data_IF_442170760622
#
_entry.id   IF_442170760622
#
_cell.length_a   1.000
_cell.length_b   1.000
_cell.length_c   1.000
_cell.angle_alpha   90.00
_cell.angle_beta   90.00
_cell.angle_gamma   90.00
#
_symmetry.space_group_name_H-M   'P 1'
#
loop_
_entity.id
_entity.type
_entity.pdbx_description
1 polymer ?
#
# COMPACT_ATOMS: atom_id res chain seq x y z
N UNK A 1 43.20 -11.05 44.65
CA UNK A 1 43.33 -9.76 44.69
C UNK A 1 42.71 -8.72 43.82
N UNK A 2 41.66 -7.91 44.17
CA UNK A 2 42.07 -6.89 44.94
C UNK A 2 42.30 -5.33 43.67
N UNK A 3 41.34 -4.28 44.28
CA UNK A 3 41.42 -3.39 43.69
C UNK A 3 40.73 -2.83 42.03
N UNK A 4 40.32 -1.56 41.95
CA UNK A 4 40.04 -0.27 42.78
C UNK A 4 38.68 0.66 42.22
N UNK A 5 37.81 0.43 42.60
CA UNK A 5 36.94 2.09 41.68
C UNK A 5 37.81 3.61 42.31
N UNK A 6 37.02 4.28 41.14
CA UNK A 6 36.94 5.53 42.12
C UNK A 6 35.57 6.32 41.57
N UNK A 7 34.89 5.95 42.67
CA UNK A 7 34.21 7.40 43.10
C UNK A 7 34.31 8.63 43.04
N UNK A 8 33.79 9.99 43.42
CA UNK A 8 32.54 10.34 43.58
C UNK A 8 32.47 11.80 42.77
N UNK A 9 31.23 12.14 42.79
CA UNK A 9 31.05 13.63 43.77
C UNK A 9 29.03 13.91 43.52
N UNK A 10 28.30 13.88 44.14
CA UNK A 10 27.25 14.67 44.07
C UNK A 10 27.50 15.75 45.67
N UNK A 11 26.95 16.99 45.23
CA UNK A 11 25.55 17.19 45.45
C UNK A 11 24.96 18.19 44.74
N UNK A 12 23.54 18.38 45.52
CA UNK A 12 22.42 18.82 46.19
C UNK A 12 20.80 19.17 45.81
N UNK A 13 20.46 18.41 46.78
CA UNK A 13 18.85 18.53 46.86
C UNK A 13 18.40 19.88 47.06
N UNK A 14 17.01 20.01 46.28
CA UNK A 14 15.93 20.55 47.74
C UNK A 14 14.77 20.13 47.08
N UNK A 15 13.85 19.61 48.29
CA UNK A 15 12.56 19.10 48.15
C UNK A 15 12.01 20.13 49.09
N UNK A 16 11.09 20.66 49.01
CA UNK A 16 9.43 21.19 50.02
C UNK A 16 8.36 21.68 48.77
N UNK A 17 7.24 21.06 48.60
CA UNK A 17 6.57 20.43 49.63
C UNK A 17 4.78 20.43 49.61
N UNK A 18 3.96 19.45 49.85
CA UNK A 18 2.68 19.48 49.57
C UNK A 18 1.99 20.47 49.20
N UNK A 19 0.77 20.14 48.60
CA UNK A 19 -0.36 20.37 48.55
C UNK A 19 -1.58 19.70 48.18
N UNK A 20 -2.31 18.69 48.69
CA UNK A 20 -3.47 17.99 48.37
C UNK A 20 -4.88 18.93 48.28
N UNK A 21 -6.05 18.86 47.22
CA UNK A 21 -7.31 19.12 47.27
C UNK A 21 -7.90 18.95 45.92
N UNK A 22 -8.89 19.06 45.96
CA UNK A 22 -10.40 18.12 44.75
C UNK A 22 -11.10 19.49 44.03
N UNK A 23 -11.12 19.10 42.64
CA UNK A 23 -12.31 19.67 42.10
C UNK A 23 -12.23 19.44 40.35
N UNK A 24 -13.61 18.41 40.35
CA UNK A 24 -14.27 18.86 38.85
C UNK A 24 -13.65 18.58 37.99
N UNK A 25 -13.32 17.75 37.29
CA UNK A 25 -13.09 17.58 35.34
C UNK A 25 -14.79 17.34 34.80
N UNK A 26 -15.34 17.75 33.98
CA UNK A 26 -16.63 17.56 33.57
C UNK A 26 -16.63 16.87 32.66
N UNK A 27 -17.97 15.69 32.86
CA UNK A 27 -18.12 14.12 32.24
C UNK A 27 -18.30 15.03 30.53
N UNK A 28 -17.18 14.74 29.87
CA UNK A 28 -17.32 13.92 28.69
C UNK A 28 -18.35 12.83 28.41
N UNK A 29 -19.52 13.21 28.32
CA UNK A 29 -20.43 11.80 28.17
C UNK A 29 -20.27 10.72 26.94
N UNK A 30 -18.74 10.31 27.63
CA UNK A 30 -18.75 8.90 25.44
C UNK A 30 -20.08 8.01 25.91
N UNK A 31 -20.43 8.76 24.43
CA UNK A 31 -21.47 7.24 23.69
C UNK A 31 -21.10 5.98 23.92
N UNK A 32 -21.16 5.38 25.11
CA UNK A 32 -20.79 3.85 25.11
C UNK A 32 -21.25 2.86 24.04
N UNK A 33 -20.13 2.30 23.41
CA UNK A 33 -20.65 1.34 22.31
C UNK A 33 -19.99 0.52 23.54
N UNK A 34 -20.97 -0.57 24.23
CA UNK A 34 -20.84 -1.36 25.19
C UNK A 34 -20.37 -2.76 24.51
N UNK A 35 -19.22 -2.81 24.98
CA UNK A 35 -18.62 -4.10 25.51
C UNK A 35 -19.69 -4.85 26.86
N UNK A 36 -20.58 -5.66 25.78
CA UNK A 36 -21.40 -6.49 26.65
C UNK A 36 -20.81 -7.17 27.65
N UNK A 37 -21.14 -7.14 28.79
CA UNK A 37 -20.75 -8.18 30.08
C UNK A 37 -21.12 -9.47 30.12
N UNK A 38 -20.34 -10.36 30.91
CA UNK A 38 -20.88 -11.38 31.19
C UNK A 38 -22.32 -11.67 31.96
N UNK A 39 -22.98 -10.13 32.24
CA UNK A 39 -23.85 -10.41 33.18
C UNK A 39 -25.39 -9.78 32.07
N UNK A 40 -24.72 -8.79 31.21
CA UNK A 40 -25.71 -8.76 29.68
C UNK A 40 -25.74 -9.80 28.98
N UNK A 41 -25.17 -10.82 28.97
CA UNK A 41 -25.35 -11.89 27.93
C UNK A 41 -25.97 -13.08 29.08
N UNK A 42 -25.96 -13.17 30.40
CA UNK A 42 -27.27 -13.84 31.00
C UNK A 42 -28.36 -13.06 31.15
N UNK A 43 -28.89 -11.69 31.26
CA UNK A 43 -29.59 -11.16 31.52
C UNK A 43 -30.62 -11.08 30.00
N UNK A 44 -29.76 -11.21 28.97
CA UNK A 44 -30.12 -10.88 27.62
C UNK A 44 -30.77 -12.69 27.51
N UNK A 45 -30.44 -13.63 28.30
CA UNK A 45 -30.68 -14.93 27.55
C UNK A 45 -31.71 -14.83 28.37
N UNK A 46 -32.18 -14.91 29.57
CA UNK A 46 -33.14 -14.78 30.62
C UNK A 46 -34.79 -14.23 30.08
N UNK A 47 -34.65 -12.61 29.42
CA UNK A 47 -35.86 -11.96 28.97
C UNK A 47 -35.61 -12.61 27.10
N UNK A 48 -34.88 -13.55 26.75
CA UNK A 48 -35.08 -14.66 25.25
C UNK A 48 -36.12 -15.42 25.71
N UNK A 49 -35.82 -16.35 26.65
CA UNK A 49 -36.63 -17.28 27.04
C UNK A 49 -37.70 -17.03 27.85
N UNK A 50 -37.64 -15.88 28.32
CA UNK A 50 -39.03 -15.48 28.67
C UNK A 50 -40.09 -14.97 27.73
N UNK A 51 -39.44 -14.27 26.47
CA UNK A 51 -40.16 -13.95 25.35
C UNK A 51 -40.68 -15.01 24.55
N UNK A 52 -40.03 -15.93 24.31
CA UNK A 52 -40.52 -17.63 24.30
C UNK A 52 -41.68 -18.50 24.68
N UNK A 53 -41.33 -17.98 25.83
CA UNK A 53 -42.47 -18.65 26.61
C UNK A 53 -43.79 -17.92 26.32
N UNK A 54 -43.92 -16.71 26.64
CA UNK A 54 -45.04 -15.60 26.76
C UNK A 54 -45.18 -15.52 25.05
N UNK A 55 -44.49 -15.87 23.77
CA UNK A 55 -45.02 -16.23 22.59
C UNK A 55 -45.75 -17.78 22.49
N UNK A 56 -45.27 -19.26 23.25
CA UNK A 56 -46.43 -20.27 23.40
C UNK A 56 -47.50 -20.12 23.83
N UNK A 57 -47.42 -19.01 24.96
CA UNK A 57 -48.66 -18.71 26.24
C UNK A 57 -49.51 -17.35 24.64
N UNK A 58 -49.32 -17.60 23.78
CA UNK A 58 -49.84 -16.49 22.72
C UNK A 58 -50.49 -15.06 23.49
N UNK A 59 -49.42 -14.54 24.09
CA UNK A 59 -49.27 -13.27 24.75
C UNK A 59 -48.33 -13.07 23.68
N UNK A 60 -48.32 -12.25 22.60
CA UNK A 60 -47.46 -12.48 21.54
C UNK A 60 -47.19 -10.28 22.11
N UNK A 61 -47.89 -9.32 22.24
CA UNK A 61 -47.52 -8.36 23.10
C UNK A 61 -46.54 -8.12 23.57
N UNK A 62 -46.60 -8.99 25.26
CA UNK A 62 -45.47 -9.20 25.99
C UNK A 62 -44.74 -10.19 25.88
N UNK A 63 -44.38 -10.82 25.09
CA UNK A 63 -43.06 -11.43 23.88
C UNK A 63 -42.43 -10.28 23.27
N UNK A 64 -42.98 -9.98 22.16
CA UNK A 64 -42.16 -8.51 21.80
C UNK A 64 -40.84 -8.04 22.65
N UNK A 65 -41.94 -7.44 23.52
CA UNK A 65 -41.15 -6.48 24.82
C UNK A 65 -40.00 -6.95 25.69
N UNK A 66 -40.00 -8.56 25.12
CA UNK A 66 -39.03 -9.23 26.58
C UNK A 66 -37.96 -9.83 25.07
N UNK A 67 -38.61 -10.03 24.03
CA UNK A 67 -37.55 -10.10 22.59
C UNK A 67 -36.99 -8.84 22.49
N UNK A 68 -37.30 -7.93 22.55
CA UNK A 68 -36.64 -6.56 21.90
C UNK A 68 -35.65 -6.14 23.05
N UNK A 69 -36.33 -6.33 24.84
CA UNK A 69 -34.81 -5.89 25.84
C UNK A 69 -34.05 -7.12 25.54
N UNK A 70 -34.12 -8.62 25.31
CA UNK A 70 -33.16 -9.14 25.08
C UNK A 70 -32.61 -8.79 23.70
N UNK A 71 -32.72 -8.07 22.54
CA UNK A 71 -31.73 -7.68 21.16
C UNK A 71 -31.43 -6.78 22.13
N UNK A 72 -31.89 -5.71 22.74
CA UNK A 72 -31.02 -4.43 23.25
C UNK A 72 -29.59 -4.99 23.61
N UNK A 73 -29.96 -6.17 24.79
CA UNK A 73 -28.84 -6.25 25.52
C UNK A 73 -27.59 -7.53 24.47
N UNK A 74 -28.33 -7.97 23.48
CA UNK A 74 -27.06 -9.00 22.86
C UNK A 74 -28.31 -8.95 21.79
N UNK A 75 -27.43 -7.88 20.32
CA UNK A 75 -27.71 -8.47 19.09
C UNK A 75 -27.78 -9.76 18.24
N UNK A 76 -28.46 -10.59 18.68
CA UNK A 76 -28.51 -12.35 17.64
C UNK A 76 -29.58 -12.49 16.63
N UNK A 77 -29.13 -13.49 16.08
CA UNK A 77 -30.04 -13.73 14.51
C UNK A 77 -30.89 -14.11 14.88
N UNK A 78 -30.71 -14.94 16.35
CA UNK A 78 -32.05 -16.02 17.07
C UNK A 78 -33.14 -14.98 17.46
N UNK A 79 -32.85 -13.83 18.05
CA UNK A 79 -33.65 -12.84 18.21
C UNK A 79 -34.62 -12.19 17.88
N UNK A 80 -34.25 -12.02 16.47
CA UNK A 80 -34.52 -11.19 15.45
C UNK A 80 -35.72 -12.32 14.63
N UNK A 81 -34.92 -13.43 14.84
CA UNK A 81 -36.09 -14.48 14.13
C UNK A 81 -37.43 -14.89 14.62
N UNK A 82 -37.09 -14.75 16.19
CA UNK A 82 -38.47 -14.72 17.43
C UNK A 82 -39.18 -13.37 17.30
N UNK A 83 -38.64 -12.20 16.98
CA UNK A 83 -39.22 -10.88 16.84
C UNK A 83 -40.56 -10.89 15.58
N UNK A 84 -39.83 -11.83 14.35
CA UNK A 84 -40.28 -11.47 13.38
C UNK A 84 -41.55 -12.21 13.17
N UNK A 85 -41.14 -13.46 13.73
CA UNK A 85 -42.76 -14.73 13.87
C UNK A 85 -43.38 -13.99 14.77
N UNK A 86 -43.29 -12.98 15.85
CA UNK A 86 -44.36 -12.31 16.99
C UNK A 86 -44.87 -11.71 15.97
N UNK A 87 -44.07 -10.64 15.55
CA UNK A 87 -45.41 -9.55 14.77
C UNK A 87 -46.06 -10.79 13.61
N UNK A 88 -45.44 -11.35 13.14
CA UNK A 88 -46.62 -12.37 12.22
C UNK A 88 -47.73 -12.99 12.67
N UNK A 89 -47.75 -13.22 13.87
CA UNK A 89 -48.62 -13.92 14.86
C UNK A 89 -49.65 -13.04 15.30
N UNK A 90 -48.99 -11.67 15.56
CA UNK A 90 -49.98 -10.47 15.74
C UNK A 90 -50.35 -9.94 14.76
N UNK A 91 -50.45 -10.61 13.49
CA UNK A 91 -50.98 -9.98 12.33
C UNK A 91 -50.52 -8.42 11.32
N UNK A 92 -49.23 -8.28 11.80
CA UNK A 92 -48.48 -7.24 11.52
C UNK A 92 -46.97 -7.67 10.40
N UNK A 93 -47.78 -8.07 9.29
CA UNK A 93 -46.96 -8.60 8.71
C UNK A 93 -45.90 -7.95 8.40
N UNK A 94 -45.73 -6.35 7.71
CA UNK A 94 -45.08 -5.42 7.64
C UNK A 94 -43.65 -5.67 8.70
N UNK A 95 -44.26 -5.41 9.50
CA UNK A 95 -43.10 -5.18 10.90
C UNK A 95 -42.20 -6.55 10.58
N UNK A 96 -43.02 -8.19 10.42
CA UNK A 96 -42.63 -9.18 10.53
C UNK A 96 -41.38 -9.08 9.39
N UNK A 97 -41.76 -8.63 8.21
CA UNK A 97 -40.71 -8.66 6.44
C UNK A 97 -39.71 -7.77 7.31
N UNK A 98 -39.55 -6.87 7.65
CA UNK A 98 -38.72 -5.82 8.52
C UNK A 98 -37.60 -6.71 9.05
N UNK A 99 -38.13 -7.09 10.35
CA UNK A 99 -37.06 -8.22 11.22
C UNK A 99 -36.83 -9.73 10.41
N UNK A 100 -37.35 -10.37 9.25
CA UNK A 100 -37.00 -11.30 8.43
C UNK A 100 -35.79 -10.49 8.05
N UNK A 101 -35.94 -9.54 7.51
CA UNK A 101 -34.94 -8.84 6.45
C UNK A 101 -33.64 -8.95 6.92
N UNK A 102 -33.93 -7.78 8.45
CA UNK A 102 -32.62 -7.56 9.08
C UNK A 102 -31.80 -9.22 9.73
N UNK A 103 -32.73 -9.81 9.80
CA UNK A 103 -32.10 -11.74 9.88
C UNK A 103 -31.22 -12.40 8.99
N UNK A 104 -31.66 -12.43 7.70
CA UNK A 104 -31.12 -12.28 6.40
C UNK A 104 -30.12 -11.77 6.54
N UNK A 105 -29.67 -10.58 6.61
CA UNK A 105 -28.90 -9.73 6.57
C UNK A 105 -27.81 -10.00 7.84
N UNK A 106 -27.88 -10.37 8.97
CA UNK A 106 -27.04 -10.73 10.30
C UNK A 106 -27.24 -12.31 10.36
N UNK A 107 -27.70 -13.26 9.93
CA UNK A 107 -27.77 -14.39 9.89
C UNK A 107 -26.44 -14.90 9.22
N UNK A 108 -25.79 -15.74 9.91
CA UNK A 108 -24.81 -16.75 9.01
C UNK A 108 -25.01 -17.57 7.71
N UNK A 109 -24.28 -17.00 6.35
CA UNK A 109 -25.46 -18.11 4.78
C UNK A 109 -26.03 -19.58 5.63
N UNK A 110 -24.96 -20.28 6.47
CA UNK A 110 -25.16 -21.73 6.59
C UNK A 110 -26.02 -21.86 7.95
N UNK A 111 -26.96 -20.45 8.12
CA UNK A 111 -28.00 -20.58 8.96
C UNK A 111 -29.09 -21.95 9.03
N UNK A 112 -29.17 -23.39 9.59
CA UNK A 112 -30.26 -23.86 8.89
C UNK A 112 -31.79 -23.13 8.83
N UNK A 113 -31.85 -22.08 9.53
CA UNK A 113 -32.76 -21.40 9.73
C UNK A 113 -33.29 -20.32 8.60
N UNK A 114 -32.05 -19.87 7.52
CA UNK A 114 -32.26 -18.91 6.65
C UNK A 114 -33.10 -19.15 5.48
N UNK A 115 -33.10 -20.46 5.13
CA UNK A 115 -33.99 -20.58 3.98
C UNK A 115 -35.05 -21.28 4.07
N UNK A 116 -35.40 -21.30 5.19
CA UNK A 116 -36.97 -21.06 5.93
C UNK A 116 -37.43 -19.94 5.78
N UNK A 117 -36.82 -18.77 5.74
CA UNK A 117 -37.16 -16.89 6.56
C UNK A 117 -37.01 -16.27 5.49
N UNK A 118 -36.46 -16.80 4.18
CA UNK A 118 -36.70 -16.65 2.65
C UNK A 118 -38.18 -16.95 2.61
N UNK A 119 -38.02 -17.65 2.34
CA UNK A 119 -39.72 -18.46 2.58
C UNK A 119 -41.08 -17.81 3.25
N UNK A 120 -40.65 -17.33 4.62
CA UNK A 120 -41.01 -16.26 5.10
C UNK A 120 -41.35 -15.07 4.39
N UNK A 121 -40.26 -14.60 4.18
CA UNK A 121 -40.31 -13.32 3.42
C UNK A 121 -40.79 -13.53 2.21
N UNK A 122 -40.75 -14.27 0.63
CA UNK A 122 -41.59 -14.55 -0.15
C UNK A 122 -42.95 -14.52 0.02
N UNK A 123 -43.32 -15.31 0.89
CA UNK A 123 -44.67 -16.04 1.56
C UNK A 123 -45.46 -13.85 1.94
N UNK A 124 -44.92 -13.65 3.23
CA UNK A 124 -45.26 -12.34 2.98
C UNK A 124 -45.36 -11.09 1.95
N UNK A 125 -44.39 -10.92 1.48
CA UNK A 125 -43.92 -10.31 0.32
C UNK A 125 -45.10 -10.09 -1.11
N UNK A 126 -45.34 -11.54 -1.07
CA UNK A 126 -46.63 -11.75 -2.39
C UNK A 126 -48.08 -11.54 -1.60
N UNK A 127 -48.06 -11.62 -0.09
CA UNK A 127 -49.55 -11.33 0.43
C UNK A 127 -49.69 -9.75 0.76
N UNK A 128 -48.19 -9.32 0.55
CA UNK A 128 -48.52 -7.60 0.42
C UNK A 128 -48.28 -6.54 -1.02
N UNK A 129 -48.00 -7.97 -1.55
CA UNK A 129 -47.82 -7.44 -3.48
C UNK A 129 -46.63 -6.57 -3.99
N UNK A 130 -45.75 -6.97 -2.43
CA UNK A 130 -44.02 -6.75 -2.89
C UNK A 130 -43.54 -7.36 -3.71
N UNK A 131 -42.08 -6.26 -4.55
CA UNK A 131 -41.67 -7.28 -5.20
C UNK A 131 -40.43 -7.73 -4.70
N UNK A 132 -40.50 -8.71 -4.68
CA UNK A 132 -39.32 -9.61 -3.62
C UNK A 132 -37.83 -8.80 -4.11
N UNK A 133 -37.58 -8.31 -2.96
CA UNK A 133 -35.80 -7.79 -3.35
C UNK A 133 -34.79 -9.11 -2.45
N UNK A 134 -34.46 -9.52 -3.73
CA UNK A 134 -33.20 -10.71 -3.33
C UNK A 134 -32.00 -10.45 -2.13
N UNK A 135 -32.75 -10.90 -0.90
CA UNK A 135 -31.78 -9.85 0.51
C UNK A 135 -30.76 -11.17 0.09
N UNK A 136 -29.74 -11.50 -0.51
CA UNK A 136 -28.78 -12.44 -0.26
C UNK A 136 -28.93 -14.02 -0.58
N UNK A 137 -30.16 -14.20 -1.24
CA UNK A 137 -30.58 -15.88 -1.91
C UNK A 137 -30.69 -15.68 -3.00
N UNK A 138 -29.39 -16.08 -3.78
CA UNK A 138 -29.60 -16.22 -5.45
C UNK A 138 -30.77 -17.34 -5.49
N UNK A 139 -32.11 -17.16 -6.15
CA UNK A 139 -33.30 -17.67 -6.65
C UNK A 139 -32.58 -18.59 -7.69
N UNK A 140 -32.39 -19.75 -7.43
CA UNK A 140 -31.75 -20.93 -8.27
C UNK A 140 -32.79 -21.69 -9.00
N UNK A 141 -34.05 -20.94 -9.20
CA UNK A 141 -35.16 -21.61 -9.38
C UNK A 141 -35.65 -20.11 -11.01
N UNK A 142 -34.91 -19.42 -10.76
CA UNK A 142 -34.99 -18.86 -12.22
C UNK A 142 -34.56 -18.89 -14.05
N UNK A 143 -33.65 -19.81 -13.67
CA UNK A 143 -32.94 -20.16 -15.29
C UNK A 143 -33.49 -21.26 -15.14
N UNK A 144 -34.80 -21.48 -15.58
CA UNK A 144 -35.53 -22.46 -16.82
C UNK A 144 -35.97 -21.64 -17.92
N UNK A 145 -35.57 -21.64 -19.32
CA UNK A 145 -35.77 -21.44 -20.72
C UNK A 145 -36.23 -20.04 -20.88
N UNK A 146 -35.35 -19.57 -22.03
CA UNK A 146 -35.66 -19.10 -22.79
C UNK A 146 -35.04 -19.50 -23.69
N UNK A 147 -35.32 -20.14 -24.35
CA UNK A 147 -33.92 -20.07 -26.04
C UNK A 147 -34.28 -19.36 -26.98
N UNK A 148 -33.17 -19.45 -27.37
CA UNK A 148 -33.19 -18.21 -28.70
C UNK A 148 -31.93 -17.31 -28.94
N UNK A 149 -30.77 -17.46 -29.52
CA UNK A 149 -30.39 -15.84 -29.87
C UNK A 149 -29.12 -16.07 -29.66
N UNK A 150 -27.63 -16.36 -30.21
CA UNK A 150 -26.32 -16.35 -30.19
C UNK A 150 -26.00 -15.26 -30.18
N UNK A 151 -25.16 -14.76 -28.87
CA UNK A 151 -24.06 -13.94 -28.87
C UNK A 151 -22.93 -14.40 -28.21
N UNK A 152 -21.51 -14.16 -28.37
CA UNK A 152 -20.30 -14.66 -28.06
C UNK A 152 -20.51 -14.83 -25.97
N UNK A 153 -20.35 -15.49 -25.58
CA UNK A 153 -19.81 -15.82 -24.33
C UNK A 153 -18.64 -15.22 -24.04
N UNK A 154 -18.69 -13.79 -23.64
CA UNK A 154 -17.44 -13.39 -23.67
C UNK A 154 -17.53 -13.13 -21.66
N UNK A 155 -16.39 -13.82 -21.00
CA UNK A 155 -16.13 -14.16 -19.84
C UNK A 155 -16.89 -13.36 -18.48
N UNK A 156 -18.24 -13.90 -18.39
CA UNK A 156 -18.95 -13.77 -17.42
C UNK A 156 -17.99 -14.39 -15.91
N UNK A 157 -16.62 -13.92 -15.75
CA UNK A 157 -16.19 -14.51 -14.19
C UNK A 157 -17.43 -14.91 -13.41
N UNK A 158 -18.01 -16.16 -13.23
CA UNK A 158 -19.16 -16.19 -12.17
C UNK A 158 -18.63 -15.33 -10.35
N UNK A 159 -19.40 -14.59 -10.65
CA UNK A 159 -19.31 -13.75 -8.90
C UNK A 159 -19.15 -15.16 -7.66
N UNK A 160 -17.99 -15.16 -7.27
CA UNK A 160 -18.20 -16.02 -5.90
C UNK A 160 -18.53 -15.23 -5.23
N UNK A 161 -19.42 -15.72 -4.25
CA UNK A 161 -21.15 -15.43 -3.27
C UNK A 161 -19.40 -15.39 -1.72
N UNK A 162 -19.94 -14.46 -1.26
CA UNK A 162 -19.03 -13.98 -0.23
C UNK A 162 -20.11 -12.71 0.87
N UNK A 163 -19.59 -12.55 1.68
CA UNK A 163 -20.50 -11.78 2.72
C UNK A 163 -19.27 -10.93 3.36
N UNK A 164 -18.67 -9.73 2.69
CA UNK A 164 -17.51 -8.87 3.51
C UNK A 164 -17.70 -8.87 4.64
N UNK A 165 -16.42 -8.91 5.57
CA UNK A 165 -16.42 -8.31 6.78
C UNK A 165 -15.20 -7.45 7.03
N UNK A 166 -16.21 -5.94 7.47
CA UNK A 166 -15.92 -5.05 7.79
C UNK A 166 -14.75 -4.92 8.72
N UNK A 167 -15.16 -5.66 10.07
CA UNK A 167 -14.25 -5.17 11.43
C UNK A 167 -13.68 -6.37 11.97
N UNK A 168 -13.01 -6.45 12.15
CA UNK A 168 -12.10 -7.75 12.97
C UNK A 168 -11.31 -7.00 14.49
N UNK A 169 -10.89 -7.75 15.14
CA UNK A 169 -10.24 -7.47 16.25
C UNK A 169 -8.89 -7.89 16.90
N UNK A 170 -7.82 -7.22 17.10
CA UNK A 170 -6.36 -7.23 16.93
C UNK A 170 -5.95 -9.03 17.33
N UNK A 171 -5.12 -9.10 17.07
CA UNK A 171 -4.68 -10.65 17.37
C UNK A 171 -5.56 -11.77 17.28
N UNK A 172 -6.72 -11.53 16.65
CA UNK A 172 -7.97 -12.44 16.40
C UNK A 172 -7.82 -12.76 15.14
N UNK A 173 -8.47 -14.44 15.00
CA UNK A 173 -8.40 -14.70 13.96
C UNK A 173 -9.50 -14.37 13.09
N UNK A 174 -9.91 -13.91 11.95
CA UNK A 174 -10.96 -13.76 10.71
C UNK A 174 -11.43 -14.59 10.15
N UNK A 175 -12.96 -15.15 10.70
CA UNK A 175 -13.09 -16.55 9.55
C UNK A 175 -13.87 -16.25 8.56
N UNK A 176 -13.77 -16.40 6.94
CA UNK A 176 -14.34 -15.89 5.94
C UNK A 176 -14.79 -17.52 5.28
N UNK A 177 -16.44 -16.78 4.25
CA UNK A 177 -16.61 -18.02 4.25
C UNK A 177 -17.00 -17.66 2.39
N UNK A 178 -16.45 -18.69 1.74
CA UNK A 178 -17.41 -18.24 0.37
C UNK A 178 -17.95 -19.41 -0.19
N UNK A 179 -19.09 -18.93 -0.76
CA UNK A 179 -19.86 -20.47 -2.04
C UNK A 179 -19.50 -20.21 -3.09
N UNK A 180 -19.71 -21.23 -3.80
CA UNK A 180 -19.88 -21.25 -5.33
C UNK A 180 -21.02 -21.66 -5.67
N UNK A 181 -21.39 -21.26 -7.31
CA UNK A 181 -22.35 -22.22 -8.19
C UNK A 181 -22.23 -23.49 -8.11
N UNK A 182 -23.29 -24.44 -7.77
CA UNK A 182 -23.26 -25.56 -7.98
C UNK A 182 -23.18 -26.06 -9.67
N UNK A 183 -22.71 -25.77 -10.01
CA UNK A 183 -22.11 -25.99 -11.64
C UNK A 183 -20.61 -25.78 -11.77
N UNK A 184 -20.02 -24.97 -10.94
CA UNK A 184 -18.69 -24.55 -10.72
C UNK A 184 -17.33 -25.71 -10.57
N UNK A 185 -16.99 -26.57 -10.95
CA UNK A 185 -15.95 -27.50 -10.79
C UNK A 185 -14.68 -26.76 -10.78
N UNK A 186 -14.02 -26.44 -8.97
CA UNK A 186 -12.77 -26.05 -8.69
C UNK A 186 -12.12 -27.05 -8.07
N UNK A 187 -10.90 -26.45 -7.73
CA UNK A 187 -9.68 -27.02 -7.25
C UNK A 187 -9.82 -26.64 -5.79
N UNK A 188 -10.67 -26.18 -5.76
CA UNK A 188 -10.57 -25.07 -4.13
C UNK A 188 -10.73 -23.64 -4.16
N UNK A 189 -10.84 -23.18 -3.24
CA UNK A 189 -10.94 -21.44 -3.09
C UNK A 189 -10.19 -20.84 -2.18
N UNK A 190 -9.58 -20.01 -2.28
CA UNK A 190 -8.18 -19.57 -2.11
C UNK A 190 -8.23 -17.62 -1.75
N UNK A 191 -8.08 -17.50 -0.18
CA UNK A 191 -7.93 -16.12 0.04
C UNK A 191 -7.05 -15.69 0.03
N UNK A 192 -6.51 -14.94 -0.77
CA UNK A 192 -5.72 -13.80 -0.53
C UNK A 192 -5.63 -12.70 0.11
N UNK A 193 -4.61 -12.33 0.93
CA UNK A 193 -4.74 -11.36 1.95
C UNK A 193 -3.46 -10.50 2.27
N UNK A 194 -3.12 -9.30 2.63
CA UNK A 194 -2.24 -8.23 3.13
C UNK A 194 -2.45 -7.64 4.40
N UNK A 195 -1.65 -7.32 5.59
CA UNK A 195 -1.68 -6.54 6.18
C UNK A 195 -1.62 -4.98 5.67
N UNK A 196 -1.72 -3.87 6.33
CA UNK A 196 -2.07 -2.75 6.26
C UNK A 196 -0.29 -2.58 5.93
N UNK A 197 0.11 -1.76 5.12
CA UNK A 197 1.06 -1.65 4.71
C UNK A 197 1.97 -2.56 3.80
N UNK A 198 1.84 -3.73 3.98
CA UNK A 198 2.16 -4.57 2.98
C UNK A 198 2.08 -4.62 1.44
N UNK A 199 3.11 -4.72 0.31
CA UNK A 199 2.19 -4.30 -1.44
C UNK A 199 1.93 -5.97 -1.36
N UNK A 200 2.64 -7.09 -0.95
CA UNK A 200 2.21 -8.22 -1.74
C UNK A 200 0.69 -9.27 -1.03
N UNK A 201 0.17 -9.75 -1.88
CA UNK A 201 -0.77 -10.64 -1.13
C UNK A 201 0.13 -12.15 -0.61
N UNK A 202 -0.82 -12.57 0.51
CA UNK A 202 -0.34 -14.12 0.99
C UNK A 202 -1.43 -15.16 0.29
N UNK A 203 -1.61 -15.92 0.08
CA UNK A 203 -2.47 -17.19 0.07
C UNK A 203 -2.57 -18.32 1.29
N UNK A 204 -3.77 -18.68 1.34
CA UNK A 204 -4.69 -19.57 2.05
C UNK A 204 -5.49 -20.51 1.44
N UNK A 205 -5.02 -21.55 1.45
CA UNK A 205 -6.37 -22.53 0.79
C UNK A 205 -7.39 -22.71 1.83
N UNK A 206 -8.64 -22.18 0.97
CA UNK A 206 -9.96 -22.92 2.61
C UNK A 206 -10.18 -23.96 2.46
N UNK A 207 -10.94 -24.70 3.17
CA UNK A 207 -11.66 -26.01 3.60
C UNK A 207 -12.74 -26.46 3.13
N UNK A 208 -13.12 -27.19 2.68
CA UNK A 208 -14.34 -27.46 2.00
C UNK A 208 -15.05 -27.81 3.75
N UNK A 209 -16.67 -27.38 3.46
CA UNK A 209 -17.61 -27.78 4.97
C UNK A 209 -19.16 -27.24 4.51
N UNK A 210 -19.43 -28.65 4.32
CA UNK A 210 -21.02 -28.26 3.13
C UNK A 210 -20.76 -27.92 2.28
N UNK A 211 -21.78 -27.41 1.48
CA UNK A 211 -21.89 -26.98 0.43
C UNK A 211 -21.27 -25.72 0.08
N UNK A 212 -20.12 -25.27 1.28
CA UNK A 212 -19.39 -24.23 0.84
C UNK A 212 -18.15 -24.18 1.08
N UNK A 213 -17.22 -22.98 1.35
CA UNK A 213 -15.59 -22.82 1.93
C UNK A 213 -15.22 -22.24 3.13
N UNK A 214 -14.68 -22.48 3.81
CA UNK A 214 -14.70 -22.12 5.23
C UNK A 214 -12.89 -21.43 5.30
N UNK A 215 -12.10 -20.48 5.72
CA UNK A 215 -10.95 -20.13 5.53
C UNK A 215 -10.56 -18.61 6.56
N UNK A 216 -9.77 -19.49 7.38
CA UNK A 216 -9.75 -18.66 8.67
C UNK A 216 -8.20 -18.11 8.23
N UNK A 217 -8.01 -16.36 8.60
CA UNK A 217 -6.82 -15.59 8.53
C UNK A 217 -6.36 -15.54 9.98
N UNK A 218 -5.38 -16.29 10.31
CA UNK A 218 -5.06 -16.28 11.63
C UNK A 218 -4.49 -15.33 12.43
N UNK A 219 -4.55 -14.32 14.10
CA UNK A 219 -4.84 -13.37 14.41
C UNK A 219 -3.26 -12.93 13.87
N UNK A 220 -2.13 -13.57 13.85
CA UNK A 220 -1.05 -13.11 14.09
C UNK A 220 -0.88 -12.38 12.95
N UNK A 221 -1.80 -12.44 11.66
CA UNK A 221 -1.45 -11.22 10.55
C UNK A 221 -2.87 -10.17 10.87
N UNK A 222 -3.40 -10.13 12.38
CA UNK A 222 -4.35 -9.21 12.50
C UNK A 222 -3.74 -8.04 13.14
N UNK A 223 -2.83 -7.75 12.93
CA UNK A 223 -2.08 -6.82 13.87
C UNK A 223 -1.84 -5.51 13.60
N UNK A 224 -2.38 -4.95 12.43
CA UNK A 224 -2.43 -3.76 11.86
C UNK A 224 -3.54 -2.94 11.57
N UNK A 225 -4.14 -2.08 12.23
CA UNK A 225 -5.29 -1.58 12.16
C UNK A 225 -6.57 -1.06 10.86
N UNK A 226 -5.82 -2.00 9.68
CA UNK A 226 -6.42 -2.50 8.21
C UNK A 226 -5.68 -3.55 7.58
N UNK A 227 -6.50 -4.69 7.30
CA UNK A 227 -6.20 -5.77 6.47
C UNK A 227 -7.03 -5.37 4.79
N UNK A 228 -6.42 -6.10 4.39
CA UNK A 228 -7.19 -6.29 2.54
C UNK A 228 -6.82 -7.79 2.27
N UNK A 229 -7.90 -8.02 1.91
CA UNK A 229 -8.23 -9.45 0.97
C UNK A 229 -9.29 -9.31 -0.27
N UNK A 230 -8.97 -10.97 -0.93
CA UNK A 230 -10.09 -11.09 -1.75
C UNK A 230 -10.10 -12.89 -1.99
N UNK A 231 -10.84 -13.01 -2.65
CA UNK A 231 -10.62 -14.71 -2.61
C UNK A 231 -11.23 -15.23 -4.39
N UNK A 232 -10.23 -16.34 -4.61
CA UNK A 232 -10.34 -16.10 -5.87
C UNK A 232 -10.72 -18.22 -5.89
N UNK A 233 -11.55 -18.54 -6.84
CA UNK A 233 -11.80 -19.98 -7.20
C UNK A 233 -11.05 -19.98 -8.43
N UNK A 234 -10.83 -21.21 -8.27
CA UNK A 234 -9.22 -22.02 -9.42
C UNK A 234 -10.08 -23.17 -9.84
N UNK A 235 -9.68 -23.84 -11.33
CA UNK A 235 -9.80 -24.59 -11.80
C UNK A 235 -8.83 -25.87 -11.44
N UNK A 236 -9.46 -26.91 -11.73
CA UNK A 236 -7.61 -28.07 -11.53
C UNK A 236 -7.04 -28.29 -13.14
N UNK A 237 -6.04 -28.02 -12.73
CA UNK A 237 -4.81 -28.43 -13.80
C UNK A 237 -4.52 -26.66 -14.38
N UNK A 238 -4.94 -25.87 -13.89
CA UNK A 238 -4.88 -24.76 -15.22
C UNK A 238 -4.18 -23.34 -14.56
N UNK A 239 -3.81 -23.61 -12.95
CA UNK A 239 -2.73 -22.99 -12.30
C UNK A 239 -2.99 -21.29 -12.52
N UNK A 240 -2.10 -20.03 -12.88
CA UNK A 240 -2.97 -18.59 -12.79
C UNK A 240 -3.90 -18.52 -14.30
N UNK A 241 -4.15 -19.89 -14.73
CA UNK A 241 -4.85 -19.16 -16.11
C UNK A 241 -6.07 -20.10 -15.88
N UNK A 242 -6.65 -20.38 -14.42
CA UNK A 242 -7.52 -21.35 -14.10
C UNK A 242 -8.61 -20.64 -13.23
N UNK A 243 -8.54 -19.33 -13.29
CA UNK A 243 -9.38 -18.57 -12.42
C UNK A 243 -10.89 -18.37 -13.24
N UNK A 244 -11.71 -18.64 -11.88
CA UNK A 244 -12.74 -19.23 -12.67
C UNK A 244 -14.20 -18.23 -11.93
N UNK A 245 -14.08 -17.75 -10.89
CA UNK A 245 -14.58 -16.83 -10.12
C UNK A 245 -14.21 -16.18 -8.91
N UNK A 246 -14.35 -14.57 -8.51
CA UNK A 246 -13.78 -14.30 -7.28
C UNK A 246 -14.59 -13.08 -6.90
N UNK A 247 -14.53 -12.95 -5.52
CA UNK A 247 -15.20 -12.16 -4.60
C UNK A 247 -14.45 -10.42 -4.41
N UNK A 248 -14.41 -10.03 -4.98
CA UNK A 248 -13.48 -8.85 -4.53
C UNK A 248 -12.04 -8.54 -5.69
N UNK A 249 -11.10 -7.98 -6.31
CA UNK A 249 -9.83 -8.26 -7.29
C UNK A 249 -8.66 -7.87 -6.68
N UNK A 250 -7.37 -7.80 -6.95
CA UNK A 250 -6.47 -7.16 -6.34
C UNK A 250 -6.26 -5.74 -6.40
N UNK A 251 -7.30 -5.37 -7.26
CA UNK A 251 -7.40 -3.50 -7.36
C UNK A 251 -8.17 -3.28 -6.84
N UNK A 252 -9.11 -3.87 -6.31
CA UNK A 252 -10.36 -3.48 -5.22
C UNK A 252 -10.54 -4.83 -4.43
N UNK A 253 -9.72 -4.96 -4.24
CA UNK A 253 -10.29 -5.87 -2.40
C UNK A 253 -10.56 -5.49 -1.73
N UNK A 254 -11.55 -6.04 -0.36
CA UNK A 254 -11.99 -5.86 0.64
C UNK A 254 -11.15 -5.50 1.35
N UNK A 255 -11.65 -4.54 2.29
CA UNK A 255 -11.06 -4.27 3.61
C UNK A 255 -11.47 -4.24 5.26
N UNK A 256 -10.72 -4.69 5.40
CA UNK A 256 -11.19 -4.95 6.90
C UNK A 256 -10.69 -4.34 8.01
N UNK A 257 -11.38 -3.27 9.15
CA UNK A 257 -10.80 -2.36 9.68
C UNK A 257 -10.68 -3.39 10.91
N UNK A 258 -9.19 -3.11 11.92
CA UNK A 258 -9.21 -4.24 12.75
C UNK A 258 -8.82 -3.15 14.28
N UNK A 259 -9.98 -3.09 15.00
CA UNK A 259 -10.26 -2.69 16.34
C UNK A 259 -9.42 -2.92 17.19
N UNK A 260 -7.93 -2.58 17.72
CA UNK A 260 -6.95 -2.22 18.69
C UNK A 260 -5.72 -2.69 17.82
N UNK A 261 -5.88 -2.81 16.27
CA UNK A 261 -4.22 -2.86 15.39
C UNK A 261 -3.34 -1.87 16.05
N UNK A 262 -2.49 -2.04 15.00
CA UNK A 262 -1.59 -0.89 15.29
C UNK A 262 -1.43 -0.18 13.78
N UNK A 263 -1.58 1.49 13.88
CA UNK A 263 -2.09 1.73 12.31
C UNK A 263 -0.61 1.30 11.52
N UNK A 264 -1.21 1.70 10.36
CA UNK A 264 0.09 1.05 9.30
C UNK A 264 1.32 1.56 9.14
N UNK A 265 2.58 0.89 9.56
CA UNK A 265 4.00 1.57 9.50
C UNK A 265 4.00 1.82 7.87
N UNK A 266 3.36 3.19 7.73
CA UNK A 266 3.88 3.28 6.27
C UNK A 266 5.28 3.84 6.24
N UNK A 267 5.79 3.01 5.80
CA UNK A 267 7.44 2.85 5.63
C UNK A 267 7.50 3.81 4.96
N UNK A 268 8.56 4.94 5.06
CA UNK A 268 8.69 6.07 4.71
C UNK A 268 8.41 6.23 2.86
N UNK A 269 7.06 7.17 2.99
CA UNK A 269 6.52 6.91 1.31
C UNK A 269 7.60 7.33 0.77
N UNK A 270 8.21 6.32 -0.20
CA UNK A 270 9.13 7.16 -1.25
C UNK A 270 8.87 8.16 -1.92
N UNK A 271 9.42 9.12 -0.97
CA UNK A 271 8.56 10.68 -1.61
C UNK A 271 9.09 10.85 -3.18
N UNK A 272 7.55 10.99 -4.12
CA UNK A 272 8.42 10.83 -5.48
C UNK A 272 9.74 11.69 -5.96
N UNK A 273 10.79 11.18 -6.53
CA UNK A 273 11.77 11.55 -6.71
C UNK A 273 11.37 13.14 -7.26
N UNK A 274 12.46 14.24 -7.02
CA UNK A 274 12.57 15.42 -7.64
C UNK A 274 12.92 15.74 -8.72
N UNK A 275 11.98 15.58 -10.20
CA UNK A 275 12.90 15.84 -11.68
C UNK A 275 12.94 17.27 -11.67
N UNK A 276 14.35 17.33 -11.53
CA UNK A 276 14.79 18.60 -12.53
C UNK A 276 14.78 18.48 -13.79
N UNK A 277 14.62 19.72 -14.52
CA UNK A 277 14.82 19.62 -15.83
C UNK A 277 15.97 19.64 -16.18
N UNK A 278 17.24 20.29 -15.45
CA UNK A 278 18.84 20.34 -16.05
C UNK A 278 19.27 18.69 -15.78
N UNK A 279 18.46 17.48 -14.96
CA UNK A 279 19.37 16.75 -14.96
C UNK A 279 19.21 15.67 -16.53
N UNK A 280 18.15 15.58 -16.93
CA UNK A 280 18.79 14.64 -18.23
C UNK A 280 20.00 15.59 -19.57
N UNK A 281 20.18 16.83 -19.29
CA UNK A 281 20.81 17.36 -19.97
C UNK A 281 22.39 17.17 -19.36
N UNK A 282 22.22 17.32 -18.14
CA UNK A 282 23.59 17.05 -17.06
C UNK A 282 24.07 15.94 -18.43
N UNK A 283 23.51 14.43 -18.00
CA UNK A 283 24.23 13.42 -17.89
C UNK A 283 24.47 13.06 -19.54
N UNK A 284 23.63 13.74 -20.63
CA UNK A 284 23.76 13.89 -22.00
C UNK A 284 25.61 14.81 -22.18
N UNK A 285 24.98 16.09 -21.81
CA UNK A 285 26.52 16.50 -21.88
C UNK A 285 27.66 16.27 -21.16
N UNK A 286 27.74 15.43 -19.76
CA UNK A 286 28.81 14.68 -19.33
C UNK A 286 29.12 13.54 -20.19
N UNK A 287 28.01 12.71 -20.30
CA UNK A 287 28.68 11.85 -21.64
C UNK A 287 29.24 12.11 -23.19
N UNK A 288 28.61 13.19 -23.69
CA UNK A 288 29.56 13.63 -24.41
C UNK A 288 30.95 14.27 -24.42
N UNK A 289 31.27 15.05 -23.00
CA UNK A 289 32.67 15.85 -22.75
C UNK A 289 33.09 14.65 -22.44
N UNK A 290 32.77 13.40 -22.13
CA UNK A 290 34.12 12.37 -21.75
C UNK A 290 34.40 11.26 -22.79
N UNK A 291 33.43 11.53 -24.17
CA UNK A 291 33.25 10.91 -25.25
C UNK A 291 34.59 11.14 -26.03
N UNK A 292 34.45 13.01 -26.21
CA UNK A 292 35.65 13.68 -27.04
C UNK A 292 36.63 14.01 -26.24
N UNK A 293 36.79 13.73 -24.95
CA UNK A 293 37.93 13.82 -24.07
C UNK A 293 38.96 12.36 -24.03
N UNK A 294 37.76 11.31 -24.23
CA UNK A 294 38.75 10.15 -24.79
C UNK A 294 38.77 10.09 -26.22
N UNK A 295 38.29 10.62 -26.76
CA UNK A 295 38.76 10.79 -28.56
C UNK A 295 39.93 11.43 -28.69
N UNK A 296 40.23 12.86 -27.82
CA UNK A 296 40.99 13.87 -27.69
C UNK A 296 42.29 13.01 -27.38
N UNK A 297 41.96 12.29 -26.39
CA UNK A 297 44.03 11.48 -25.90
C UNK A 297 43.69 10.14 -26.36
N UNK A 298 42.97 9.56 -27.20
CA UNK A 298 43.13 8.29 -28.42
C UNK A 298 43.84 8.96 -29.39
N UNK A 299 43.49 10.10 -30.17
CA UNK A 299 43.94 10.70 -31.08
C UNK A 299 45.36 11.39 -30.76
N UNK A 300 45.96 12.14 -29.63
CA UNK A 300 46.97 12.27 -29.06
C UNK A 300 48.07 11.07 -29.17
N UNK A 301 47.43 10.32 -28.47
CA UNK A 301 48.36 8.58 -28.14
C UNK A 301 48.89 8.03 -29.70
N UNK A 302 47.99 7.66 -30.32
CA UNK A 302 48.41 7.38 -32.09
C UNK A 302 48.88 8.46 -32.55
N UNK A 303 49.05 9.67 -32.40
CA UNK A 303 50.29 10.59 -33.12
C UNK A 303 51.43 10.79 -32.28
N UNK A 304 51.14 10.49 -31.12
CA UNK A 304 52.84 10.58 -30.65
C UNK A 304 53.36 8.80 -30.97
N UNK A 305 52.82 7.69 -30.79
CA UNK A 305 53.11 6.27 -31.28
C UNK A 305 53.58 6.13 -32.96
N UNK A 306 53.50 7.16 -33.91
CA UNK A 306 53.71 7.34 -34.97
C UNK A 306 54.68 8.16 -35.09
N UNK A 307 55.10 9.20 -34.34
CA UNK A 307 56.75 9.83 -34.08
C UNK A 307 57.78 8.87 -33.66
N UNK A 308 57.42 7.78 -32.73
CA UNK A 308 58.10 6.77 -32.19
C UNK A 308 58.65 5.79 -33.27
N UNK A 309 57.63 5.37 -34.20
CA UNK A 309 57.71 4.49 -34.84
C UNK A 309 58.95 5.09 -36.38
N UNK A 310 58.84 6.67 -36.40
CA UNK A 310 60.00 7.07 -37.16
C UNK A 310 61.32 6.88 -36.71
N UNK A 311 61.72 7.00 -35.61
CA UNK A 311 62.69 6.76 -34.49
C UNK A 311 63.72 5.51 -34.26
N UNK A 312 62.58 4.71 -33.89
CA UNK A 312 62.93 3.04 -33.92
C UNK A 312 63.01 2.75 -35.40
N UNK A 313 62.79 3.22 -36.86
CA UNK A 313 62.84 2.99 -38.00
C UNK A 313 64.82 3.44 -38.30
N UNK A 314 64.57 5.06 -38.07
CA UNK A 314 66.05 4.94 -38.40
C UNK A 314 67.54 4.61 -37.56
N UNK A 315 66.84 3.98 -35.82
CA UNK A 315 67.91 3.51 -35.25
C UNK A 315 68.06 2.41 -36.13
N UNK A 316 67.20 1.58 -36.38
CA UNK A 316 67.16 0.13 -37.48
C UNK A 316 67.77 0.14 -38.39
N UNK A 317 68.27 1.14 -38.79
CA UNK A 317 68.76 1.68 -40.03
C UNK A 317 70.46 1.27 -39.59
N UNK A 318 70.84 1.86 -38.91
CA UNK A 318 72.38 1.46 -38.62
C UNK A 318 72.66 0.20 -37.65
N UNK A 319 71.52 -1.07 -37.48
CA UNK A 319 72.06 -2.06 -36.86
C UNK A 319 72.89 -2.72 -37.50
N UNK A 320 73.98 -3.10 -36.93
CA UNK A 320 75.37 -3.93 -37.12
C UNK A 320 75.23 -5.49 -38.49
N UNK A 321 74.05 -6.08 -37.62
CA UNK A 321 73.84 -7.35 -38.17
C UNK A 321 72.73 -7.06 -39.49
N UNK A 322 72.41 -6.08 -39.83
CA UNK A 322 71.82 -5.61 -41.50
C UNK A 322 72.32 -5.05 -42.47
N UNK A 323 71.96 -5.65 -44.01
CA UNK A 323 73.26 -4.98 -44.76
C UNK A 323 73.25 -3.67 -44.64
N UNK A 324 72.50 -2.74 -44.46
CA UNK A 324 72.78 -1.36 -44.31
C UNK A 324 73.51 -1.26 -43.06
N UNK A 325 73.46 -1.94 -41.89
CA UNK A 325 74.33 -1.59 -40.80
C UNK A 325 75.83 -1.46 -41.39
N UNK A 326 76.14 -2.62 -41.85
CA UNK A 326 77.47 -2.61 -41.95
C UNK A 326 78.21 -0.99 -43.01
N UNK A 327 77.46 -0.11 -43.14
CA UNK A 327 77.55 1.70 -43.93
C UNK A 327 77.84 2.23 -42.66
N UNK A 328 77.42 1.98 -41.55
CA UNK A 328 77.80 2.47 -40.29
C UNK A 328 79.05 2.44 -39.43
N UNK A 329 80.03 3.34 -39.50
CA UNK A 329 81.42 3.16 -38.79
C UNK A 329 82.53 4.32 -38.69
N UNK A 330 82.96 4.31 -37.64
CA UNK A 330 83.83 5.53 -36.84
C UNK A 330 84.81 5.84 -38.59
N UNK A 331 84.25 6.93 -38.89
CA UNK A 331 84.33 7.72 -40.20
C UNK A 331 84.08 8.15 -41.33
N UNK A 332 82.86 6.78 -41.42
CA UNK A 332 81.83 6.87 -42.43
C UNK A 332 80.52 7.65 -42.05
N UNK A 333 80.25 8.63 -43.72
CA UNK A 333 79.27 9.07 -43.13
C UNK A 333 77.46 8.33 -43.45
N UNK A 334 76.86 8.08 -42.42
CA UNK A 334 75.71 7.63 -42.26
C UNK A 334 74.93 7.61 -43.94
N UNK A 335 74.48 6.19 -44.98
CA UNK A 335 73.93 6.34 -45.48
C UNK A 335 72.72 7.15 -45.91
N UNK A 336 72.86 8.53 -46.18
CA UNK A 336 71.14 9.46 -46.42
C UNK A 336 70.05 9.02 -47.10
N UNK A 337 69.37 8.20 -46.86
CA UNK A 337 68.17 7.62 -47.41
C UNK A 337 67.91 8.99 -47.41
N UNK A 338 67.56 9.45 -48.54
CA UNK A 338 66.39 10.71 -49.36
C UNK A 338 65.34 9.88 -48.56
N UNK A 339 64.61 10.28 -47.99
CA UNK A 339 63.17 10.45 -48.07
C UNK A 339 62.75 11.07 -49.38
N UNK A 340 61.53 10.13 -49.95
CA UNK A 340 60.83 11.16 -51.21
C UNK A 340 60.02 12.13 -50.19
N UNK A 341 60.47 13.83 -50.58
CA UNK A 341 60.13 14.97 -50.25
C UNK A 341 58.79 14.82 -49.56
N UNK A 342 57.87 14.25 -51.07
CA UNK A 342 56.26 13.69 -50.97
C UNK A 342 56.29 13.02 -49.83
N UNK A 343 56.47 11.67 -49.48
CA UNK A 343 55.92 11.57 -48.79
C UNK A 343 56.44 12.05 -46.87
N UNK A 344 58.01 12.47 -46.86
CA UNK A 344 58.14 13.55 -45.47
C UNK A 344 57.15 13.79 -45.40
N UNK A 345 56.56 14.94 -46.52
CA UNK A 345 55.32 16.19 -46.58
C UNK A 345 54.29 15.70 -46.04
N UNK A 346 54.14 14.36 -46.28
CA UNK A 346 52.81 13.81 -46.08
C UNK A 346 52.47 13.53 -44.96
N UNK A 347 53.46 12.49 -43.99
CA UNK A 347 53.90 12.54 -42.54
C UNK A 347 53.83 13.73 -41.44
N UNK A 348 54.23 14.99 -42.16
CA UNK A 348 54.58 16.24 -41.50
C UNK A 348 53.15 16.78 -41.62
N UNK A 349 51.97 16.80 -42.81
CA UNK A 349 50.87 17.49 -42.77
C UNK A 349 49.80 16.36 -42.10
N UNK A 350 49.97 15.02 -41.69
CA UNK A 350 48.66 14.03 -41.00
C UNK A 350 49.33 14.33 -39.71
N UNK A 351 50.50 14.84 -39.12
CA UNK A 351 50.82 15.20 -37.64
C UNK A 351 50.26 16.53 -37.10
N UNK A 352 50.65 17.15 -38.31
CA UNK A 352 49.47 18.59 -38.36
C UNK A 352 48.44 18.90 -37.75
N UNK A 353 47.75 17.75 -39.07
CA UNK A 353 46.12 17.79 -39.08
C UNK A 353 45.87 16.49 -37.55
N UNK A 354 46.26 15.66 -37.27
CA UNK A 354 46.18 15.10 -35.25
C UNK A 354 46.31 15.96 -34.82
N UNK A 355 47.48 17.01 -34.36
CA UNK A 355 48.07 17.92 -33.93
C UNK A 355 46.60 18.74 -33.34
N UNK A 356 46.29 19.31 -34.57
CA UNK A 356 45.10 20.49 -34.61
C UNK A 356 43.58 19.95 -34.16
N UNK A 357 43.22 18.70 -34.82
CA UNK A 357 42.19 18.00 -34.26
C UNK A 357 42.34 17.84 -33.25
N UNK A 358 43.24 17.04 -32.31
CA UNK A 358 42.98 17.11 -30.86
C UNK A 358 42.77 18.05 -30.16
N UNK A 359 43.95 19.46 -30.57
CA UNK A 359 43.50 20.64 -29.83
C UNK A 359 42.45 21.14 -29.63
N UNK A 360 41.50 20.72 -31.07
CA UNK A 360 40.19 21.33 -30.95
C UNK A 360 39.18 20.56 -30.23
N UNK A 361 39.51 19.44 -30.54
CA UNK A 361 38.35 17.74 -29.64
C UNK A 361 38.74 18.19 -28.18
N UNK A 362 40.42 18.87 -27.62
CA UNK A 362 40.26 18.98 -26.47
C UNK A 362 39.76 20.63 -25.84
N UNK A 363 39.48 20.86 -26.50
CA UNK A 363 38.99 22.52 -26.56
C UNK A 363 37.25 22.41 -26.23
N UNK A 364 36.64 21.92 -27.10
CA UNK A 364 35.44 21.52 -27.41
C UNK A 364 34.93 20.40 -25.90
N UNK A 365 36.18 19.17 -25.82
CA UNK A 365 35.79 18.60 -24.29
C UNK A 365 35.55 19.15 -23.47
N UNK A 366 36.38 19.99 -22.94
CA UNK A 366 37.18 21.39 -21.76
C UNK A 366 35.67 21.87 -21.47
N UNK A 367 35.00 22.59 -22.57
CA UNK A 367 34.24 23.68 -22.82
C UNK A 367 32.76 22.71 -22.59
N UNK A 368 32.55 21.57 -23.32
CA UNK A 368 30.97 20.71 -22.56
C UNK A 368 31.67 20.02 -21.00
N UNK A 369 32.54 19.72 -20.65
CA UNK A 369 32.38 19.58 -18.88
C UNK A 369 32.24 20.83 -18.12
N UNK A 370 32.86 21.96 -18.63
CA UNK A 370 32.29 23.31 -17.92
C UNK A 370 30.74 23.18 -17.59
N UNK A 371 30.28 23.29 -19.18
CA UNK A 371 28.97 22.99 -19.13
C UNK A 371 27.72 21.85 -18.09
N UNK A 372 28.55 21.00 -18.52
CA UNK A 372 28.03 19.75 -17.50
C UNK A 372 28.09 20.11 -16.01
N UNK A 373 29.09 20.65 -15.79
CA UNK A 373 29.05 21.10 -14.23
C UNK A 373 28.38 22.03 -13.70
N UNK A 374 28.08 23.28 -14.81
CA UNK A 374 26.93 23.90 -14.48
C UNK A 374 25.75 23.86 -14.50
N UNK A 375 25.32 22.74 -15.51
CA UNK A 375 23.74 21.58 -14.95
C UNK A 375 23.67 20.93 -13.76
N UNK A 376 25.31 20.47 -13.16
CA UNK A 376 25.07 19.62 -12.17
C UNK A 376 24.94 20.67 -11.07
N UNK A 377 25.43 22.04 -11.11
CA UNK A 377 24.95 22.79 -10.26
C UNK A 377 23.37 23.19 -10.08
N UNK A 378 23.00 23.19 -11.18
CA UNK A 378 21.38 23.83 -11.59
C UNK A 378 20.93 22.96 -11.12
N UNK A 379 20.72 21.56 -11.33
CA UNK A 379 20.43 20.27 -10.84
C UNK A 379 20.17 20.52 -9.39
N UNK A 380 21.60 20.53 -8.42
CA UNK A 380 21.32 20.54 -7.24
C UNK A 380 20.88 21.86 -6.70
N UNK A 381 20.95 22.63 -7.15
CA UNK A 381 20.15 23.97 -6.60
C UNK A 381 18.91 24.04 -6.88
N UNK A 382 18.17 23.35 -7.57
CA UNK A 382 17.19 22.83 -8.04
C UNK A 382 16.28 22.19 -6.73
N UNK A 383 16.81 20.83 -6.81
CA UNK A 383 16.06 19.57 -5.97
C UNK A 383 16.58 20.51 -4.53
N UNK A 384 17.34 21.25 -4.27
CA UNK A 384 17.45 21.79 -3.17
C UNK A 384 16.52 23.09 -2.32
N UNK A 385 16.30 23.84 -3.27
CA UNK A 385 14.81 24.65 -3.35
C UNK A 385 13.66 23.73 -3.21
N UNK A 386 13.13 22.86 -3.91
CA UNK A 386 11.50 21.99 -4.07
C UNK A 386 11.65 21.74 -2.80
N UNK A 387 13.01 20.65 -2.04
CA UNK A 387 13.29 20.23 -0.63
C UNK A 387 12.52 21.34 0.10
N UNK A 388 13.57 22.13 0.17
CA UNK A 388 12.99 23.66 1.02
C UNK A 388 11.29 23.95 1.06
N UNK A 389 10.64 24.34 -0.12
CA UNK A 389 9.75 24.11 -0.56
C UNK A 389 8.75 23.74 0.06
N UNK A 390 8.60 21.95 0.09
CA UNK A 390 8.23 20.67 0.32
C UNK A 390 8.27 20.73 2.26
N UNK A 391 9.36 20.93 2.41
CA UNK A 391 9.57 20.88 3.98
C UNK A 391 9.10 22.21 5.32
N UNK A 392 8.59 23.32 3.98
CA UNK A 392 7.94 24.35 4.78
C UNK A 392 6.16 24.42 4.37
N UNK A 393 5.94 23.90 3.40
CA UNK A 393 4.54 23.40 3.02
C UNK A 393 4.00 22.11 4.17
N UNK A 394 4.98 21.33 4.70
CA UNK A 394 4.49 20.76 5.62
C UNK A 394 4.98 20.83 7.02
N UNK A 395 5.90 21.97 7.17
CA UNK A 395 5.44 22.95 8.27
C UNK A 395 4.23 23.50 8.91
N UNK A 396 3.42 22.89 10.18
CA UNK A 396 2.37 23.44 10.30
C UNK A 396 2.28 24.88 10.38
N UNK A 397 1.49 25.32 9.97
CA UNK A 397 1.96 26.98 9.93
C UNK A 397 1.52 27.40 11.51
N UNK A 398 2.56 28.02 12.35
CA UNK A 398 2.64 28.96 13.64
C UNK A 398 1.23 29.52 13.87
N UNK A 399 0.26 29.02 14.09
CA UNK A 399 -1.10 29.78 14.12
C UNK A 399 -1.30 30.72 15.29
N UNK A 400 -0.43 31.63 15.36
CA UNK A 400 -0.64 32.67 16.67
C UNK A 400 -1.72 33.18 16.47
N UNK A 401 -2.97 32.55 17.86
CA UNK A 401 -3.94 33.34 18.05
C UNK A 401 -3.76 34.31 19.53
N UNK A 402 -3.81 35.41 19.00
CA UNK A 402 -4.06 36.62 19.63
C UNK A 402 -4.96 36.56 20.59
N UNK A 403 -5.48 37.16 21.93
CA UNK A 403 -6.86 37.04 22.44
C UNK A 403 -6.58 37.93 23.41
N UNK A 404 -7.77 39.47 23.48
CA UNK A 404 -7.65 40.17 24.38
C UNK A 404 -9.12 39.99 24.98
N UNK A 405 -8.65 39.92 26.25
CA UNK A 405 -10.48 40.20 26.94
C UNK A 405 -10.47 41.66 27.36
N UNK A 406 -11.78 42.27 26.86
CA UNK A 406 -11.89 43.85 27.53
C UNK A 406 -12.08 43.72 28.60
N UNK A 407 -12.41 44.98 29.50
CA UNK A 407 -11.94 45.45 30.78
C UNK A 407 -13.59 44.68 31.94
N UNK A 408 -14.55 44.22 30.70
CA UNK A 408 -15.75 43.68 31.32
C UNK A 408 -15.32 42.17 32.10
N UNK A 409 -14.31 41.68 31.41
CA UNK A 409 -14.05 40.37 31.64
C UNK A 409 -13.00 40.10 32.93
N UNK A 410 -12.88 40.86 33.83
CA UNK A 410 -12.65 40.56 34.94
C UNK A 410 -13.23 41.32 36.15
N UNK A 411 -13.65 40.72 37.53
CA UNK A 411 -14.27 41.50 38.14
C UNK A 411 -13.63 42.79 38.90
N UNK A 412 -12.25 43.10 38.56
CA UNK A 412 -11.64 44.34 38.69
C UNK A 412 -11.53 45.46 37.93
N UNK A 413 -12.25 44.65 36.45
CA UNK A 413 -12.10 45.95 35.55
C UNK A 413 -10.78 45.96 34.78
N UNK A 414 -9.88 45.07 35.18
CA UNK A 414 -8.52 45.01 33.78
C UNK A 414 -8.44 43.67 33.17
N UNK A 415 -8.46 44.57 31.87
CA UNK A 415 -8.85 43.69 30.54
C UNK A 415 -7.48 43.20 30.31
N UNK A 416 -7.10 41.91 29.56
CA UNK A 416 -5.85 41.22 29.12
C UNK A 416 -5.53 41.23 27.87
N UNK A 417 -4.16 40.86 27.57
CA UNK A 417 -4.26 40.38 26.35
C UNK A 417 -3.07 39.09 26.36
N UNK A 418 -2.94 38.32 25.60
CA UNK A 418 -2.61 37.04 25.92
C UNK A 418 -2.07 36.49 24.18
N UNK A 419 -1.26 36.01 24.12
CA UNK A 419 -0.78 35.53 23.19
C UNK A 419 -0.52 33.56 22.76
N UNK A 420 -1.12 32.79 22.19
CA UNK A 420 -0.80 31.32 22.04
C UNK A 420 0.11 31.14 21.32
N UNK A 421 1.20 30.18 20.97
CA UNK A 421 1.98 29.93 19.80
C UNK A 421 1.83 28.47 19.69
N UNK A 422 1.18 27.87 18.56
CA UNK A 422 0.39 26.26 18.19
C UNK A 422 1.55 25.68 17.56
#
# INVERSE_FOLDING_TARGET
>A
MRRQRPTLLTPLTLSVLLLAAPALAPSIASAQGGDATVDDDERATQHFERGRQLYTQGKYNESIVQLEKAFELRPAPPILLNIGRTYEKLGKPKKALEYYRKYLLKARLVDPNRKMVDQMVRRIEKKLGIKHQATGLIDTQAVKKTDGGGRKKKDLTLQLVHTPIDMGKANKPVTLQAELPPDLEVDGVYIYFRRGGEVKFRTIKMREQGEGYIGVIPGKYTTMSSMQYYLVAKKKGKGKKGVVATAGRKKTPHIIVIDGGRPPHLGPIKQAEIRSPYRTWFWVTAASSVAILGGSLATFLLANDRAGALETRAQQACNPRSIQGKACGPGKSVPERRFDQASARDFESEGKTFATLSGVLLGVGIAAAAGAGVLWYLDHDYVKRERRKRRDAKAPGRRVVRFSGGPWASPHGAGFTGRIDF
#
